data_IF_636675761260
#
_entry.id   IF_636675761260
#
_cell.length_a   1.000
_cell.length_b   1.000
_cell.length_c   1.000
_cell.angle_alpha   90.00
_cell.angle_beta   90.00
_cell.angle_gamma   90.00
#
_symmetry.space_group_name_H-M   'P 1'
#
loop_
_entity.id
_entity.type
_entity.pdbx_description
1 polymer ?
#
# COMPACT_ATOMS: atom_id res chain seq x y z
N UNK A 1 3.82 15.41 14.61
CA UNK A 1 2.62 16.38 14.08
C UNK A 1 2.67 16.37 12.71
N UNK A 2 1.99 16.27 11.81
CA UNK A 2 1.61 16.36 10.83
C UNK A 2 1.00 17.69 9.96
N UNK A 3 1.82 18.54 9.85
CA UNK A 3 0.94 20.12 9.46
C UNK A 3 1.61 20.08 8.17
N UNK A 4 0.73 20.97 7.66
CA UNK A 4 0.68 21.79 6.53
C UNK A 4 0.60 20.55 5.00
N UNK A 5 -0.45 19.53 4.89
CA UNK A 5 -0.71 18.63 3.60
C UNK A 5 -2.59 18.63 4.25
N UNK A 6 -3.46 19.25 4.49
CA UNK A 6 -4.76 18.93 5.19
C UNK A 6 -5.12 18.24 3.46
N UNK A 7 -4.97 19.43 2.65
CA UNK A 7 -5.67 18.68 0.94
C UNK A 7 -5.75 17.86 0.64
N UNK A 8 -4.20 17.42 0.80
CA UNK A 8 -3.86 16.32 -0.19
C UNK A 8 -4.16 15.60 0.83
N UNK A 9 -3.99 15.26 2.08
CA UNK A 9 -4.68 14.26 2.88
C UNK A 9 -6.26 14.04 2.79
N UNK A 10 -7.07 15.10 2.65
CA UNK A 10 -8.71 15.12 2.06
C UNK A 10 -8.93 14.43 1.03
N UNK A 11 -7.90 14.65 -0.34
CA UNK A 11 -7.91 14.05 -1.68
C UNK A 11 -7.33 12.76 -1.15
N UNK A 12 -7.22 12.12 -0.57
CA UNK A 12 -6.36 10.40 -0.49
C UNK A 12 -7.46 9.95 0.17
N UNK A 13 -8.15 10.68 1.62
CA UNK A 13 -9.03 10.00 2.05
C UNK A 13 -10.47 10.00 1.31
N UNK A 14 -10.85 10.95 0.64
CA UNK A 14 -11.63 10.93 -0.67
C UNK A 14 -11.92 9.50 -1.69
N UNK A 15 -10.82 9.66 -2.18
CA UNK A 15 -10.36 7.98 -2.56
C UNK A 15 -9.89 7.10 -2.20
N UNK A 16 -9.51 7.04 -1.21
CA UNK A 16 -9.31 5.84 -0.19
C UNK A 16 -10.72 5.03 0.29
N UNK A 17 -11.72 6.18 0.26
CA UNK A 17 -12.90 5.95 1.16
C UNK A 17 -14.18 5.65 -0.45
N UNK A 18 -13.58 5.67 -1.84
CA UNK A 18 -13.93 5.40 -2.96
C UNK A 18 -15.15 4.29 -3.17
N UNK A 19 -15.92 3.95 -3.97
CA UNK A 19 -16.95 2.60 -4.30
C UNK A 19 -16.05 1.99 -5.44
N UNK A 20 -15.09 2.85 -6.09
CA UNK A 20 -14.59 2.21 -7.11
C UNK A 20 -13.16 1.75 -7.17
N UNK A 21 -12.93 0.97 -8.28
CA UNK A 21 -10.71 0.85 -7.72
C UNK A 21 -10.52 2.14 -8.00
N UNK A 22 -9.79 2.83 -7.37
CA UNK A 22 -8.63 3.72 -7.76
C UNK A 22 -7.27 3.80 -7.68
N UNK A 23 -6.65 3.70 -8.53
CA UNK A 23 -5.10 3.86 -8.98
C UNK A 23 -3.88 5.03 -8.50
N UNK A 24 -3.59 5.20 -7.91
CA UNK A 24 -3.14 6.73 -7.64
C UNK A 24 -1.08 6.73 -7.62
N UNK A 25 -0.62 7.15 -8.19
CA UNK A 25 0.90 7.34 -8.03
C UNK A 25 1.59 8.74 -7.47
N UNK A 26 1.98 8.43 -6.47
CA UNK A 26 2.66 9.74 -5.62
C UNK A 26 4.12 9.52 -5.46
N UNK A 27 4.71 10.98 -6.75
CA UNK A 27 6.04 11.41 -6.83
C UNK A 27 6.48 12.65 -6.08
N UNK A 28 7.62 12.98 -6.31
CA UNK A 28 8.06 14.27 -5.66
C UNK A 28 9.45 13.96 -5.11
N UNK A 29 9.97 15.22 -4.72
CA UNK A 29 11.29 15.14 -4.11
C UNK A 29 11.56 14.05 -3.19
N UNK A 30 12.94 13.75 -2.81
CA UNK A 30 13.47 13.33 -1.65
C UNK A 30 13.27 14.07 -0.31
N UNK A 31 12.75 13.46 0.84
CA UNK A 31 12.60 14.13 2.44
C UNK A 31 11.42 15.02 2.28
N UNK A 32 10.36 15.26 1.30
CA UNK A 32 8.92 15.75 1.41
C UNK A 32 8.51 14.81 1.85
N UNK A 33 8.63 14.34 2.88
CA UNK A 33 7.78 13.20 4.11
C UNK A 33 6.73 12.79 3.42
N UNK A 34 6.84 12.02 1.54
CA UNK A 34 5.73 10.66 1.48
C UNK A 34 5.56 9.55 2.15
N UNK A 35 6.68 9.09 2.77
CA UNK A 35 6.34 8.13 3.23
C UNK A 35 5.60 7.72 4.98
N UNK A 36 5.86 9.18 5.22
CA UNK A 36 5.22 9.67 6.70
C UNK A 36 3.36 9.65 5.95
N UNK A 37 3.42 10.52 4.88
CA UNK A 37 1.87 11.01 4.41
C UNK A 37 1.23 9.83 4.39
N UNK A 38 1.84 8.79 3.67
CA UNK A 38 1.12 7.12 3.45
C UNK A 38 0.67 6.91 4.75
N UNK A 39 1.65 6.78 5.26
CA UNK A 39 1.38 6.25 6.67
C UNK A 39 -0.02 6.71 7.55
N UNK A 40 0.06 8.14 7.43
CA UNK A 40 -0.71 8.65 8.12
C UNK A 40 -2.02 8.52 7.34
N UNK A 41 -2.24 8.56 6.12
CA UNK A 41 -3.36 7.93 5.11
C UNK A 41 -4.16 7.34 5.41
N UNK A 42 -3.49 5.96 5.60
CA UNK A 42 -4.22 4.64 6.05
C UNK A 42 -3.92 4.30 7.11
N UNK A 43 -3.64 5.23 8.55
CA UNK A 43 -4.13 5.22 9.72
C UNK A 43 -5.73 4.63 10.41
N UNK A 44 -5.48 3.40 11.20
CA UNK A 44 -6.39 2.71 11.80
C UNK A 44 -7.78 2.78 10.00
N UNK A 45 -7.26 2.53 9.35
CA UNK A 45 -7.56 1.52 7.64
C UNK A 45 -7.49 0.88 7.33
N UNK A 46 -7.93 -0.53 7.14
CA UNK A 46 -8.04 -1.87 7.00
C UNK A 46 -7.00 -2.20 5.38
N UNK A 47 -5.71 -1.55 5.80
CA UNK A 47 -4.96 -1.68 4.43
C UNK A 47 -3.36 -2.44 4.60
N UNK A 48 -3.00 -2.77 3.67
CA UNK A 48 -1.96 -3.22 3.58
C UNK A 48 -0.36 -2.29 3.11
N UNK A 49 0.17 -2.23 3.98
CA UNK A 49 1.68 -1.30 3.68
C UNK A 49 2.64 -2.07 3.10
N UNK A 50 3.41 -2.26 2.04
CA UNK A 50 4.40 -2.57 1.30
C UNK A 50 5.34 -1.67 1.24
N UNK A 51 6.55 -2.05 1.45
CA UNK A 51 7.87 -1.40 0.83
C UNK A 51 8.66 -2.25 0.11
N UNK A 52 9.01 -2.13 -1.10
CA UNK A 52 9.41 -3.16 -2.05
C UNK A 52 10.92 -3.08 -1.29
N UNK A 53 11.55 -3.87 -1.60
CA UNK A 53 13.32 -4.31 -1.71
C UNK A 53 13.79 -3.68 -2.25
N UNK A 54 15.12 -3.15 -2.68
CA UNK A 54 16.04 -3.09 -3.99
C UNK A 54 16.57 -4.21 -3.88
N UNK A 55 15.95 -5.52 -4.33
CA UNK A 55 16.15 -7.10 -5.27
C UNK A 55 15.13 -7.41 -6.02
N UNK A 56 15.13 -8.43 -6.33
CA UNK A 56 14.73 -9.44 -7.61
C UNK A 56 13.04 -9.17 -7.56
N UNK A 57 12.22 -9.67 -8.12
CA UNK A 57 11.09 -9.57 -8.15
C UNK A 57 10.14 -10.63 -7.25
N UNK A 58 10.66 -11.62 -7.56
CA UNK A 58 10.56 -13.20 -6.52
C UNK A 58 10.74 -12.87 -5.22
N UNK A 59 11.89 -12.15 -4.85
CA UNK A 59 11.63 -11.84 -3.13
C UNK A 59 10.80 -10.74 -2.84
N UNK A 60 10.96 -9.72 -3.65
CA UNK A 60 9.32 -8.88 -3.67
C UNK A 60 7.94 -9.40 -3.31
N UNK A 61 8.02 -10.63 -4.34
CA UNK A 61 6.63 -11.07 -4.31
C UNK A 61 6.49 -12.29 -3.24
N UNK A 62 7.22 -12.86 -2.85
CA UNK A 62 7.18 -13.52 -1.40
C UNK A 62 6.90 -12.84 -0.19
N UNK A 63 7.58 -11.76 -0.27
CA UNK A 63 7.38 -10.89 0.80
C UNK A 63 6.08 -10.31 1.06
N UNK A 64 5.58 -10.16 -0.43
CA UNK A 64 4.14 -9.76 -0.34
C UNK A 64 3.04 -10.44 -0.07
N UNK A 65 2.82 -11.58 -0.20
CA UNK A 65 1.92 -13.11 -0.66
C UNK A 65 2.32 -13.44 1.09
N UNK A 66 3.64 -13.14 1.78
CA UNK A 66 3.20 -13.62 3.41
C UNK A 66 2.68 -12.14 3.91
N UNK A 67 2.53 -11.12 3.52
CA UNK A 67 2.40 -9.41 4.15
C UNK A 67 0.50 -10.25 3.82
N UNK A 68 0.60 -10.35 2.61
CA UNK A 68 -1.30 -10.58 2.15
C UNK A 68 -1.83 -11.70 3.03
N UNK A 69 -1.25 -12.95 3.22
CA UNK A 69 -1.25 -14.11 4.04
C UNK A 69 -1.73 -13.67 5.35
N UNK A 70 -1.09 -12.66 5.86
CA UNK A 70 -1.17 -12.45 7.34
C UNK A 70 -3.02 -11.58 7.46
N UNK A 71 -2.53 -10.36 6.51
CA UNK A 71 -3.27 -9.58 6.96
C UNK A 71 -5.03 -10.44 6.50
N UNK A 72 -5.33 -11.61 5.66
CA UNK A 72 -6.34 -12.43 5.35
C UNK A 72 -6.14 -13.30 6.88
N UNK A 73 -5.46 -13.59 7.96
CA UNK A 73 -5.31 -14.33 8.83
C UNK A 73 -5.39 -15.77 8.36
N UNK A 74 -4.14 -15.65 7.30
CA UNK A 74 -4.13 -17.62 6.95
C UNK A 74 -2.41 -17.71 6.84
N UNK A 75 -2.16 -19.24 7.25
CA UNK A 75 -1.10 -19.29 7.75
C UNK A 75 -0.20 -20.09 6.31
N UNK A 76 0.51 -18.54 5.62
CA UNK A 76 1.48 -18.55 5.16
C UNK A 76 0.54 -19.03 3.40
N UNK A 77 0.14 -18.58 2.87
CA UNK A 77 -0.15 -17.81 1.20
C UNK A 77 0.93 -17.77 0.31
N UNK A 78 1.29 -18.43 -0.27
CA UNK A 78 2.33 -17.87 -1.98
C UNK A 78 1.27 -18.04 -3.27
N UNK A 79 1.82 -16.51 -4.13
CA UNK A 79 1.60 -16.86 -5.38
C UNK A 79 2.66 -16.77 -6.60
N UNK A 80 2.88 -17.41 -7.68
CA UNK A 80 3.56 -17.29 -8.33
C UNK A 80 3.96 -15.98 -9.42
N UNK A 81 2.73 -15.32 -9.59
CA UNK A 81 3.02 -14.05 -9.66
C UNK A 81 2.65 -12.67 -8.88
N UNK A 82 3.26 -11.52 -9.27
CA UNK A 82 2.53 -10.33 -9.15
C UNK A 82 1.05 -9.87 -9.27
N UNK A 83 0.30 -10.68 -10.32
CA UNK A 83 -0.93 -11.01 -11.20
C UNK A 83 -1.60 -11.24 -10.41
N UNK A 84 -1.46 -12.79 -10.36
CA UNK A 84 -1.99 -13.37 -9.47
C UNK A 84 -2.50 -13.15 -8.08
N UNK A 85 -1.00 -12.38 -7.34
CA UNK A 85 -1.95 -11.24 -6.07
C UNK A 85 -2.67 -10.23 -6.22
N UNK A 86 -2.53 -9.78 -7.24
CA UNK A 86 -3.35 -8.75 -6.95
C UNK A 86 -5.06 -8.65 -7.81
N UNK A 87 -5.21 -9.42 -8.36
CA UNK A 87 -6.22 -10.66 -8.25
C UNK A 87 -7.46 -10.79 -7.33
N UNK A 88 -6.56 -10.99 -6.16
CA UNK A 88 -6.93 -11.12 -5.06
C UNK A 88 -7.41 -9.85 -4.17
N UNK A 89 -6.87 -8.97 -4.76
CA UNK A 89 -7.60 -7.58 -4.18
C UNK A 89 -8.70 -7.03 -4.76
N UNK A 90 -9.02 -7.52 -6.44
CA UNK A 90 -10.32 -7.27 -6.89
C UNK A 90 -10.68 -7.97 -7.93
#
# INVERSE_FOLDING_TARGET
>A
MFIDREKELMFLEEKLNSKIFEFGVLHGRRRVGKTVFIKEAIKGKNAIYFQAHQTNMEINLELLSSLYGKYKNMVKISYNSMYELFRQFF
#
